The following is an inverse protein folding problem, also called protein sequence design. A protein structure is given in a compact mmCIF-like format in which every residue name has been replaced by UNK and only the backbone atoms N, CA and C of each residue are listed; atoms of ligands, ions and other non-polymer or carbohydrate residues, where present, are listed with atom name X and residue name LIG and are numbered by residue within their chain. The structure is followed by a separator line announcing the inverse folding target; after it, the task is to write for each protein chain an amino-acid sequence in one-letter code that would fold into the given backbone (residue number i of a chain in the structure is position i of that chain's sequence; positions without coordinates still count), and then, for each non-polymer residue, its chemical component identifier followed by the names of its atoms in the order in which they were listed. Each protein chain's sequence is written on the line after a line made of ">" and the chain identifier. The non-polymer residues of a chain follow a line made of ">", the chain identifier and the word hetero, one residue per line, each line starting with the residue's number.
data_IF_450396903160
#
_entry.id   IF_450396903160
#
_cell.length_a   1.000
_cell.length_b   1.000
_cell.length_c   1.000
_cell.angle_alpha   90.00
_cell.angle_beta   90.00
_cell.angle_gamma   90.00
#
_symmetry.space_group_name_H-M   'P 1'
#
loop_
_entity.id
_entity.type
_entity.pdbx_description
1 polymer ?
#
# COMPACT_ATOMS: atom_id res chain seq x y z
N UNK A 1 -0.09 4.20 -6.76
CA UNK A 1 0.54 5.36 -7.03
C UNK A 1 1.75 5.09 -6.15
N UNK A 2 3.10 5.76 -6.71
CA UNK A 2 3.99 5.62 -6.72
C UNK A 2 4.43 6.04 -4.44
N UNK A 3 3.56 6.27 -3.92
CA UNK A 3 3.11 7.31 -2.73
C UNK A 3 2.55 6.54 -2.16
N UNK A 4 1.44 5.74 -2.17
CA UNK A 4 0.23 4.95 -1.69
C UNK A 4 -0.80 3.79 -2.91
N UNK A 5 -1.35 3.23 -2.00
CA UNK A 5 -2.28 2.42 -2.47
C UNK A 5 -3.71 2.62 -1.70
N UNK A 6 -4.48 2.33 -2.47
CA UNK A 6 -5.79 1.91 -2.06
C UNK A 6 -6.50 0.93 -2.64
N UNK A 7 -7.22 0.04 -1.70
CA UNK A 7 -7.85 -0.95 -1.85
C UNK A 7 -9.08 -1.79 -0.38
N UNK A 8 -9.66 -2.99 -0.87
CA UNK A 8 -10.48 -3.26 -0.57
C UNK A 8 -10.17 -4.13 0.76
N UNK A 9 -10.81 -4.42 1.95
CA UNK A 9 -10.93 -4.80 2.84
C UNK A 9 -11.45 -5.18 3.87
N UNK A 10 -11.51 -5.79 4.63
CA UNK A 10 -12.52 -6.51 5.75
C UNK A 10 -11.84 -5.43 7.54
N UNK A 11 -13.12 -4.86 8.18
CA UNK A 11 -12.32 -4.42 9.45
C UNK A 11 -11.70 -5.56 10.50
N UNK A 12 -11.01 -5.34 11.26
CA UNK A 12 -10.55 -4.27 11.81
C UNK A 12 -9.52 -3.39 11.03
N UNK A 13 -9.74 -2.29 10.84
CA UNK A 13 -8.34 -1.34 10.31
C UNK A 13 -9.06 0.57 10.45
N UNK A 14 -8.21 1.14 11.01
CA UNK A 14 -8.61 2.07 11.53
C UNK A 14 -7.69 3.24 11.14
N UNK A 15 -8.09 4.42 10.67
CA UNK A 15 -6.68 5.81 10.17
C UNK A 15 -6.17 6.01 11.40
N UNK A 16 -4.98 5.83 11.10
CA UNK A 16 -3.43 6.19 11.19
C UNK A 16 -2.61 4.96 11.97
N UNK A 17 -3.55 3.64 11.36
CA UNK A 17 -2.86 2.38 11.76
C UNK A 17 -1.42 2.25 10.88
N UNK A 18 -0.65 1.90 11.34
CA UNK A 18 0.60 1.19 10.68
C UNK A 18 0.18 -0.07 10.17
N UNK A 19 0.15 -0.18 9.12
CA UNK A 19 0.35 -1.68 7.92
C UNK A 19 1.30 -1.87 7.25
N UNK A 20 1.92 -3.02 7.27
CA UNK A 20 2.49 -3.92 6.29
C UNK A 20 1.54 -4.11 4.72
N UNK A 21 1.41 -3.96 3.89
CA UNK A 21 1.09 -4.64 2.55
C UNK A 21 1.54 -5.22 1.97
N UNK A 22 1.52 -6.09 1.37
CA UNK A 22 2.11 -7.31 -0.04
C UNK A 22 1.16 -6.93 -1.27
N UNK A 23 2.02 -6.52 -1.86
CA UNK A 23 0.99 -6.06 -3.09
C UNK A 23 2.00 -7.49 -4.06
N UNK A 24 1.02 -8.74 -4.37
CA UNK A 24 1.48 -9.29 -5.45
C UNK A 24 0.96 -9.27 -6.82
N UNK A 25 1.98 -9.30 -8.07
CA UNK A 25 1.48 -9.07 -8.91
C UNK A 25 1.86 -10.66 -9.79
N UNK A 26 1.56 -11.07 -10.64
CA UNK A 26 2.05 -12.17 -11.89
C UNK A 26 3.44 -12.55 -11.59
N UNK A 27 3.86 -11.23 -12.29
CA UNK A 27 5.63 -11.60 -12.54
C UNK A 27 6.75 -10.65 -11.24
N UNK A 28 5.92 -10.77 -10.00
CA UNK A 28 6.84 -10.29 -9.38
C UNK A 28 6.78 -11.45 -7.69
N UNK A 29 7.70 -11.26 -7.03
CA UNK A 29 7.68 -12.38 -5.70
C UNK A 29 6.98 -11.40 -4.82
N UNK A 30 6.21 -10.48 -5.10
CA UNK A 30 5.73 -9.72 -4.04
C UNK A 30 6.21 -8.43 -3.51
N UNK A 31 5.73 -7.19 -3.85
CA UNK A 31 6.08 -5.73 -3.15
C UNK A 31 5.49 -5.76 -1.85
N UNK A 32 6.45 -5.65 -0.70
CA UNK A 32 6.13 -5.84 0.88
C UNK A 32 6.45 -4.20 0.97
N UNK A 33 5.71 -3.38 1.47
CA UNK A 33 5.42 -2.54 1.98
C UNK A 33 4.87 -1.60 3.28
N UNK A 34 5.77 -0.66 3.83
CA UNK A 34 4.61 -0.41 5.22
C UNK A 34 4.20 0.86 4.60
N UNK A 35 3.09 1.14 5.50
CA UNK A 35 2.02 2.53 5.44
C UNK A 35 1.31 2.75 6.63
N UNK A 36 0.89 3.89 6.50
CA UNK A 36 -0.13 4.57 7.38
C UNK A 36 -1.45 4.41 6.30
N UNK A 37 -2.22 3.85 7.05
CA UNK A 37 -3.57 4.19 7.04
C UNK A 37 -4.08 5.57 7.30
N UNK A 38 -4.71 6.42 6.19
CA UNK A 38 -5.11 7.82 6.16
C UNK A 38 -6.48 8.25 6.15
N UNK A 39 -7.35 6.97 5.30
CA UNK A 39 -9.00 6.76 5.34
C UNK A 39 -9.38 5.47 5.64
N UNK A 40 -10.39 5.17 5.60
CA UNK A 40 -11.05 3.86 5.56
C UNK A 40 -12.55 3.93 6.06
N UNK A 41 -13.25 4.04 4.81
CA UNK A 41 -14.31 4.08 4.48
C UNK A 41 -15.67 2.95 3.98
N UNK A 42 -16.79 2.62 4.92
CA UNK A 42 -17.56 1.73 4.21
C UNK A 42 -17.90 1.69 3.01
N UNK A 43 -18.11 0.62 2.65
CA UNK A 43 -18.29 0.73 0.94
C UNK A 43 -20.00 -0.05 0.95
N UNK A 44 -20.70 1.36 1.07
CA UNK A 44 -22.71 1.00 1.44
C UNK A 44 -22.91 -0.03 0.72
N UNK A 45 -22.42 -0.48 -0.55
CA UNK A 45 -23.19 -0.97 -1.39
C UNK A 45 -22.62 -3.19 -1.14
N UNK A 46 -21.48 -2.98 -0.82
CA UNK A 46 -20.36 -3.90 -0.74
C UNK A 46 -20.04 -4.80 0.74
N UNK A 47 -20.47 -4.12 1.66
CA UNK A 47 -20.17 -4.30 3.15
C UNK A 47 -18.58 -4.37 3.49
N UNK A 48 -18.02 -3.91 2.53
CA UNK A 48 -16.72 -3.83 2.74
C UNK A 48 -16.11 -2.97 2.98
N UNK A 49 -14.77 -2.59 3.30
CA UNK A 49 -13.82 -1.32 3.55
C UNK A 49 -13.11 -0.88 2.61
N UNK A 50 -13.18 0.39 2.11
CA UNK A 50 -12.11 0.82 1.18
C UNK A 50 -11.37 1.49 2.03
N UNK A 51 -9.83 1.13 1.62
CA UNK A 51 -9.11 1.59 3.09
C UNK A 51 -7.91 2.26 1.93
N UNK A 52 -7.47 3.52 2.23
CA UNK A 52 -6.07 4.45 1.78
C UNK A 52 -5.65 4.52 2.53
N UNK A 53 -3.98 3.81 1.76
CA UNK A 53 -2.58 3.78 2.23
C UNK A 53 -1.84 4.69 1.91
N UNK A 54 -1.11 5.99 2.67
CA UNK A 54 0.40 6.04 2.49
C UNK A 54 1.66 5.66 2.82
N UNK A 55 2.24 5.25 2.01
CA UNK A 55 3.49 4.72 2.16
C UNK A 55 4.26 5.35 3.43
N UNK A 56 5.03 4.52 3.97
CA UNK A 56 6.07 5.27 4.70
C UNK A 56 7.28 5.73 3.84
N UNK A 57 7.93 6.53 4.63
CA UNK A 57 9.28 7.22 3.65
C UNK A 57 10.30 6.03 2.91
N UNK A 58 10.68 6.40 1.83
CA UNK A 58 12.16 5.04 1.14
C UNK A 58 13.17 5.70 1.87
N UNK A 59 14.22 4.43 2.33
CA UNK A 59 15.38 5.04 3.35
C UNK A 59 15.86 3.35 3.47
N UNK A 60 16.73 3.92 4.31
CA UNK A 60 17.69 2.65 4.91
C UNK A 60 17.58 2.04 6.38
N UNK A 61 16.40 3.12 7.09
CA UNK A 61 16.42 2.77 8.38
C UNK A 61 15.16 1.61 8.41
N UNK A 62 14.91 1.14 9.42
CA UNK A 62 13.70 0.14 9.85
C UNK A 62 12.67 0.02 9.61
N UNK A 63 12.62 1.70 10.09
CA UNK A 63 10.89 2.27 9.82
C UNK A 63 10.39 2.59 8.59
N UNK A 64 11.56 2.67 7.01
CA UNK A 64 11.58 3.19 5.82
C UNK A 64 11.02 1.87 5.09
N UNK A 65 10.33 2.08 3.91
CA UNK A 65 10.56 0.94 2.54
C UNK A 65 12.06 1.44 2.06
N UNK A 66 12.22 0.16 1.86
CA UNK A 66 13.86 -0.03 0.95
C UNK A 66 13.68 0.49 -0.27
N UNK A 67 15.03 1.43 -0.45
CA UNK A 67 14.96 2.06 -1.66
C UNK A 67 14.70 1.31 -3.15
N UNK A 68 15.10 0.11 -3.27
CA UNK A 68 14.70 -1.14 -3.99
C UNK A 68 13.03 -0.78 -4.51
N UNK A 69 11.92 -0.83 -3.24
CA UNK A 69 11.11 -0.84 -3.39
C UNK A 69 10.48 0.08 -4.11
N UNK A 70 10.41 1.59 -4.51
CA UNK A 70 10.83 2.15 -5.04
C UNK A 70 10.83 2.49 -6.50
N UNK A 71 12.47 2.01 -6.85
CA UNK A 71 12.54 1.81 -8.25
C UNK A 71 11.36 0.34 -9.11
N UNK A 72 10.99 -0.65 -8.01
CA UNK A 72 9.80 -1.43 -8.34
C UNK A 72 8.59 -0.64 -8.39
N UNK A 73 8.22 0.09 -7.89
CA UNK A 73 6.75 0.95 -7.59
C UNK A 73 6.95 1.82 -8.86
N UNK A 74 8.36 2.24 -9.50
CA UNK A 74 8.86 3.09 -10.54
C UNK A 74 8.28 2.16 -12.05
N UNK A 75 9.32 1.07 -11.83
CA UNK A 75 8.46 0.39 -13.52
C UNK A 75 7.42 -0.20 -13.32
N UNK A 76 6.78 -0.40 -12.04
CA UNK A 76 5.16 -0.99 -12.53
C UNK A 76 4.10 0.17 -12.62
N UNK A 77 4.62 1.63 -12.35
CA UNK A 77 4.12 2.67 -12.85
C UNK A 77 4.24 3.23 -14.36
N UNK A 78 4.96 2.54 -14.82
CA UNK A 78 5.57 2.95 -16.68
C UNK A 78 4.53 1.53 -17.02
N UNK A 79 5.01 0.65 -16.38
CA UNK A 79 4.05 -0.74 -17.21
C UNK A 79 2.69 -0.38 -17.50
N UNK A 80 1.57 -0.08 -16.19
CA UNK A 80 0.34 0.25 -15.80
C UNK A 80 -0.44 1.69 -16.21
N UNK A 81 0.45 2.61 -16.76
CA UNK A 81 0.05 3.85 -17.56
C UNK A 81 0.17 3.76 -19.06
#
# INVERSE_FOLDING_TARGET
>A
SKSGAGFFGMPPINKNDVVRILIKLPEFEGLKLKGIVRWASEDGESGGLRIGVQFSPFGNSREYNCVKMLETLGKLSEKFN
#
